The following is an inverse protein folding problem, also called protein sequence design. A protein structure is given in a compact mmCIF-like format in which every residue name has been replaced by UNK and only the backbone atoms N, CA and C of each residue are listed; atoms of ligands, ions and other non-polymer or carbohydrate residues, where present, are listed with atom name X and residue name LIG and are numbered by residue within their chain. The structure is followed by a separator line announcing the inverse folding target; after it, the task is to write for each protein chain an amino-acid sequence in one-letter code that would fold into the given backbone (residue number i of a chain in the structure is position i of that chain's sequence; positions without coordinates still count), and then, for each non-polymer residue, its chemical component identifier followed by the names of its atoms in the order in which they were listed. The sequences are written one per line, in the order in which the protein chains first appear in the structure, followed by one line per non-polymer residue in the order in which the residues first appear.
data_IF_290781283653
#
_entry.id   IF_290781283653
#
_cell.length_a   1.000
_cell.length_b   1.000
_cell.length_c   1.000
_cell.angle_alpha   90.00
_cell.angle_beta   90.00
_cell.angle_gamma   90.00
#
_symmetry.space_group_name_H-M   'P 1'
#
loop_
_entity.id
_entity.type
_entity.pdbx_description
1 polymer ?
#
# COMPACT_ATOMS: atom_id res chain seq x y z
N UNK A 1 9.26 -27.33 -66.22
CA UNK A 1 9.01 -26.12 -65.31
C UNK A 1 7.97 -26.16 -64.30
N UNK A 2 8.77 -26.68 -63.29
CA UNK A 2 7.61 -26.69 -61.93
C UNK A 2 7.77 -25.45 -60.95
N UNK A 3 6.57 -25.03 -60.74
CA UNK A 3 6.30 -23.77 -60.13
C UNK A 3 6.21 -24.01 -58.58
N UNK A 4 6.91 -23.62 -57.91
CA UNK A 4 6.43 -24.42 -56.51
C UNK A 4 6.08 -22.93 -55.90
N UNK A 5 4.79 -23.26 -55.51
CA UNK A 5 4.05 -22.04 -54.77
C UNK A 5 4.31 -22.03 -53.08
N UNK A 6 5.25 -21.41 -53.13
CA UNK A 6 5.18 -21.08 -51.37
C UNK A 6 4.20 -20.18 -50.92
N UNK A 7 3.48 -21.46 -49.94
CA UNK A 7 2.40 -20.58 -49.35
C UNK A 7 2.99 -20.00 -47.85
N UNK A 8 3.22 -18.99 -47.90
CA UNK A 8 3.43 -18.32 -46.65
C UNK A 8 2.61 -18.49 -45.51
N UNK A 9 2.38 -19.06 -44.80
CA UNK A 9 1.70 -19.35 -43.51
C UNK A 9 1.90 -18.35 -42.13
N UNK A 10 1.34 -17.31 -42.64
CA UNK A 10 1.34 -15.88 -41.46
C UNK A 10 0.44 -16.45 -40.22
N UNK A 11 1.18 -17.21 -39.44
CA UNK A 11 0.69 -17.03 -37.74
C UNK A 11 0.43 -15.72 -37.42
N UNK A 12 -0.61 -15.41 -36.80
CA UNK A 12 -1.22 -13.97 -36.62
C UNK A 12 -1.05 -14.88 -35.08
N UNK A 13 -0.01 -14.48 -34.55
CA UNK A 13 -0.31 -14.73 -32.94
C UNK A 13 -1.10 -13.54 -32.31
N UNK A 14 -2.40 -13.73 -31.87
CA UNK A 14 -3.34 -12.89 -31.01
C UNK A 14 -2.92 -12.56 -29.86
N UNK A 15 -2.15 -11.99 -29.46
CA UNK A 15 -1.35 -11.27 -28.17
C UNK A 15 -2.70 -11.02 -26.95
N UNK A 16 -3.54 -11.83 -27.00
CA UNK A 16 -4.46 -12.05 -25.99
C UNK A 16 -4.17 -11.34 -24.49
N UNK A 17 -4.22 -10.16 -24.54
CA UNK A 17 -3.69 -9.15 -23.50
C UNK A 17 -5.22 -9.76 -22.44
N UNK A 18 -4.29 -9.73 -20.84
CA UNK A 18 -5.72 -10.39 -19.82
C UNK A 18 -5.83 -9.06 -19.95
N UNK A 19 -7.49 -9.64 -19.93
CA UNK A 19 -8.82 -8.65 -19.55
C UNK A 19 -8.36 -7.73 -18.25
N UNK A 20 -8.59 -6.98 -18.41
CA UNK A 20 -8.80 -5.83 -17.11
C UNK A 20 -9.82 -6.46 -16.20
N UNK A 21 -9.54 -6.74 -14.68
CA UNK A 21 -10.19 -7.39 -13.94
C UNK A 21 -9.91 -6.23 -12.35
N UNK A 22 -9.35 -4.93 -12.78
CA UNK A 22 -9.52 -4.16 -11.53
C UNK A 22 -9.93 -2.85 -12.30
N UNK A 23 -10.65 -2.06 -11.32
CA UNK A 23 -10.88 -0.70 -11.97
C UNK A 23 -11.66 -0.08 -10.20
N UNK A 24 -10.62 1.71 -10.90
CA UNK A 24 -10.27 2.76 -9.64
C UNK A 24 -11.74 3.30 -10.80
N UNK A 25 -13.01 3.63 -9.89
CA UNK A 25 -13.83 4.78 -9.95
C UNK A 25 -13.32 6.03 -9.46
N UNK A 26 -12.77 6.83 -9.43
CA UNK A 26 -13.00 8.27 -8.56
C UNK A 26 -13.65 9.75 -8.95
N UNK A 27 -13.80 10.50 -7.64
CA UNK A 27 -14.14 11.94 -7.81
C UNK A 27 -13.27 12.52 -7.03
N UNK A 28 -12.73 13.20 -7.29
CA UNK A 28 -11.67 14.46 -6.40
C UNK A 28 -12.11 15.63 -6.42
N UNK A 29 -12.91 16.11 -5.97
CA UNK A 29 -13.72 17.37 -5.46
C UNK A 29 -13.28 18.30 -5.82
N UNK A 30 -13.03 19.20 -6.92
CA UNK A 30 -12.34 20.61 -6.88
C UNK A 30 -11.77 20.28 -8.35
N UNK A 31 -11.21 19.01 -8.80
CA UNK A 31 -10.04 18.92 -9.59
C UNK A 31 -11.05 19.61 -10.75
N UNK A 32 -10.27 20.69 -11.62
CA UNK A 32 -10.81 21.20 -13.14
C UNK A 32 -9.81 20.34 -14.00
N UNK A 33 -8.56 19.97 -13.91
CA UNK A 33 -7.27 19.98 -14.87
C UNK A 33 -6.41 19.53 -14.09
N UNK A 34 -5.83 18.02 -14.37
CA UNK A 34 -4.93 17.73 -13.99
C UNK A 34 -4.60 16.08 -14.44
N UNK A 35 -3.52 15.36 -14.44
CA UNK A 35 -3.10 13.93 -14.59
C UNK A 35 -3.95 12.81 -13.64
N UNK A 36 -4.07 11.84 -13.75
CA UNK A 36 -4.28 10.96 -12.27
C UNK A 36 -3.71 9.73 -13.28
N UNK A 37 -2.74 9.14 -12.01
CA UNK A 37 -2.10 7.92 -12.91
C UNK A 37 -2.00 7.18 -11.67
N UNK A 38 -2.67 5.91 -11.88
CA UNK A 38 -2.40 4.37 -11.44
C UNK A 38 -0.91 4.06 -11.21
N UNK A 39 -0.39 3.63 -10.34
CA UNK A 39 0.92 2.62 -10.70
C UNK A 39 0.79 2.14 -9.42
N UNK A 40 1.88 1.05 -9.66
CA UNK A 40 2.55 0.03 -8.83
C UNK A 40 4.54 0.46 -8.83
N UNK A 41 4.86 -0.51 -7.30
CA UNK A 41 6.10 -0.65 -7.48
C UNK A 41 6.88 -2.02 -7.52
N UNK A 42 7.65 -2.43 -8.63
CA UNK A 42 8.09 -3.66 -9.18
C UNK A 42 9.58 -3.74 -8.60
N UNK A 43 10.11 -4.35 -7.57
CA UNK A 43 11.40 -4.21 -7.44
C UNK A 43 11.90 -2.94 -7.16
N UNK A 44 11.16 -2.13 -6.43
CA UNK A 44 11.39 -0.83 -6.27
C UNK A 44 11.57 0.50 -7.14
N UNK A 45 11.32 -0.04 -8.30
CA UNK A 45 11.09 0.60 -9.59
C UNK A 45 9.62 0.64 -9.88
N UNK A 46 8.77 1.96 -10.03
CA UNK A 46 7.67 2.65 -10.61
C UNK A 46 7.17 2.29 -11.48
N UNK A 47 5.81 1.47 -11.83
CA UNK A 47 5.65 0.91 -13.08
C UNK A 47 3.67 1.51 -13.32
N UNK A 48 3.82 2.81 -14.55
CA UNK A 48 2.21 2.86 -14.88
C UNK A 48 1.69 1.82 -14.90
N UNK A 49 0.48 1.85 -14.73
CA UNK A 49 -0.28 0.73 -14.64
C UNK A 49 -1.62 1.23 -16.18
N UNK A 50 -2.22 2.59 -15.40
CA UNK A 50 -3.21 3.50 -16.24
C UNK A 50 -2.93 4.72 -16.30
N UNK A 51 -4.09 5.83 -16.67
CA UNK A 51 -3.40 7.31 -16.40
C UNK A 51 -4.87 7.90 -17.12
N UNK A 52 -5.01 9.00 -16.82
CA UNK A 52 -6.28 9.54 -17.41
C UNK A 52 -5.97 11.23 -17.05
N UNK A 53 -5.86 11.93 -18.10
CA UNK A 53 -5.93 13.07 -18.21
C UNK A 53 -7.24 13.81 -18.22
N UNK A 54 -7.78 14.55 -16.95
CA UNK A 54 -8.79 15.13 -16.82
C UNK A 54 -8.79 16.87 -16.95
N UNK A 55 -10.07 17.31 -18.00
CA UNK A 55 -10.03 18.18 -18.34
C UNK A 55 -11.78 18.80 -18.85
N UNK A 56 -11.96 19.76 -16.96
CA UNK A 56 -13.51 19.97 -16.67
C UNK A 56 -14.17 18.82 -16.13
N UNK A 57 -13.44 18.09 -15.93
CA UNK A 57 -13.99 17.27 -14.92
C UNK A 57 -13.40 16.51 -13.69
N UNK A 58 -13.93 16.18 -12.23
CA UNK A 58 -13.64 15.43 -11.50
C UNK A 58 -13.58 14.58 -11.10
N UNK A 59 -14.27 13.45 -12.30
CA UNK A 59 -14.50 11.96 -12.00
C UNK A 59 -14.16 11.45 -13.02
N UNK A 60 -13.32 10.09 -12.73
CA UNK A 60 -12.49 9.52 -13.38
C UNK A 60 -12.49 7.92 -13.50
N UNK A 61 -12.00 7.14 -14.56
CA UNK A 61 -12.35 5.71 -14.17
C UNK A 61 -10.25 4.75 -14.74
N UNK A 62 -10.44 4.05 -13.89
CA UNK A 62 -8.68 3.63 -14.01
C UNK A 62 -8.94 1.83 -14.50
N UNK A 63 -8.36 1.37 -15.31
CA UNK A 63 -8.54 -0.32 -15.19
C UNK A 63 -6.89 -0.62 -15.20
N UNK A 64 -6.61 -1.76 -14.93
CA UNK A 64 -5.58 -2.80 -14.74
C UNK A 64 -5.75 -3.86 -14.57
N UNK A 65 -5.09 -5.11 -14.54
CA UNK A 65 -4.98 -6.40 -14.29
C UNK A 65 -4.33 -6.40 -12.94
N UNK A 66 -5.23 -7.59 -12.26
CA UNK A 66 -4.18 -7.79 -10.57
C UNK A 66 -4.51 -9.44 -10.72
N UNK A 67 -2.91 -9.79 -10.68
CA UNK A 67 -2.88 -11.65 -10.30
C UNK A 67 -3.49 -11.93 -8.28
N UNK A 68 -3.43 -10.66 -7.80
CA UNK A 68 -4.05 -10.41 -6.49
C UNK A 68 -4.28 -9.36 -5.92
N UNK A 69 -4.75 -9.14 -4.59
CA UNK A 69 -4.67 -8.17 -3.71
C UNK A 69 -3.36 -7.69 -3.24
N UNK A 70 -3.01 -5.86 -4.35
CA UNK A 70 -1.85 -5.52 -3.91
C UNK A 70 -1.60 -4.11 -3.90
N UNK A 71 -0.90 -3.60 -3.30
CA UNK A 71 -0.98 -1.74 -2.86
C UNK A 71 -0.40 -1.62 -4.00
N UNK A 72 -1.32 -0.53 -4.68
CA UNK A 72 -1.04 0.62 -5.71
C UNK A 72 -0.83 1.87 -5.38
N UNK A 73 -0.94 2.71 -6.15
CA UNK A 73 -0.31 4.20 -5.77
C UNK A 73 -1.47 5.06 -7.08
N UNK A 74 -2.20 5.75 -6.77
CA UNK A 74 -2.95 7.29 -6.86
C UNK A 74 -1.93 8.12 -7.16
N UNK A 75 -1.80 8.83 -8.10
CA UNK A 75 -0.56 9.87 -8.28
C UNK A 75 -1.91 11.30 -8.80
N UNK A 76 -1.55 12.36 -8.51
CA UNK A 76 -2.19 13.33 -9.28
C UNK A 76 -1.33 14.53 -9.47
N UNK A 77 -1.05 14.71 -11.00
CA UNK A 77 0.02 15.94 -11.48
C UNK A 77 -0.93 16.98 -11.87
N UNK A 78 -0.47 18.14 -11.34
CA UNK A 78 -0.79 19.30 -12.04
C UNK A 78 -0.09 20.08 -13.11
N UNK A 79 -0.39 20.50 -13.33
CA UNK A 79 0.78 21.57 -14.77
C UNK A 79 2.17 20.75 -15.11
N UNK A 80 1.83 19.26 -15.20
CA UNK A 80 3.04 18.67 -15.24
C UNK A 80 4.30 18.26 -14.46
N UNK A 81 4.00 19.05 -12.66
CA UNK A 81 4.83 19.07 -12.00
C UNK A 81 4.00 17.74 -10.97
N UNK A 82 4.48 16.84 -10.98
CA UNK A 82 4.39 15.63 -9.86
C UNK A 82 3.95 17.00 -8.26
N UNK A 83 2.17 16.54 -7.55
CA UNK A 83 1.90 17.14 -7.05
C UNK A 83 1.52 15.99 -5.21
N UNK A 84 0.95 14.98 -5.41
CA UNK A 84 0.23 14.37 -4.25
C UNK A 84 0.33 12.87 -4.76
N UNK A 85 0.69 12.03 -4.02
CA UNK A 85 0.47 10.53 -3.83
C UNK A 85 -0.58 9.68 -2.60
N UNK A 86 -1.38 8.51 -2.95
CA UNK A 86 -1.89 8.37 -2.02
C UNK A 86 -1.76 6.51 -2.04
N UNK A 87 -1.43 5.46 -1.34
CA UNK A 87 -0.91 4.19 -1.43
C UNK A 87 -2.46 3.89 -1.37
N UNK A 88 -2.68 2.46 -1.58
CA UNK A 88 -3.95 2.04 -1.08
C UNK A 88 -3.91 0.66 -1.28
N UNK A 89 -4.65 -0.40 -0.62
CA UNK A 89 -4.66 -1.44 -1.07
C UNK A 89 -6.16 -1.98 -2.17
N UNK A 90 -5.48 -2.18 -3.53
CA UNK A 90 -6.50 -2.73 -4.55
C UNK A 90 -6.29 -4.32 -4.42
N UNK A 91 -7.61 -4.48 -4.57
CA UNK A 91 -8.47 -6.37 -4.70
C UNK A 91 -9.15 -5.85 -5.92
N UNK A 92 -9.29 -7.30 -6.85
CA UNK A 92 -10.06 -7.26 -7.87
C UNK A 92 -11.20 -6.96 -7.82
N UNK A 93 -11.97 -6.39 -8.71
CA UNK A 93 -13.63 -6.02 -8.75
C UNK A 93 -12.94 -4.31 -8.77
N UNK A 94 -14.31 -3.55 -8.25
CA UNK A 94 -14.25 -2.12 -8.60
C UNK A 94 -14.27 -1.60 -6.72
N UNK A 95 -13.22 -0.17 -7.01
CA UNK A 95 -12.62 0.19 -5.89
C UNK A 95 -13.24 1.74 -6.40
N UNK A 96 -14.30 2.19 -5.09
CA UNK A 96 -14.30 3.26 -5.25
C UNK A 96 -13.80 4.63 -4.43
N UNK A 97 -12.93 5.53 -5.15
CA UNK A 97 -12.34 6.22 -4.41
C UNK A 97 -12.63 7.99 -4.55
N UNK A 98 -13.20 8.68 -3.55
CA UNK A 98 -12.97 9.53 -3.29
C UNK A 98 -12.25 11.11 -2.23
N UNK A 99 -11.94 11.77 -3.17
CA UNK A 99 -11.60 12.95 -1.96
C UNK A 99 -11.42 14.36 -1.87
N UNK A 100 -11.36 15.43 -1.54
CA UNK A 100 -11.02 16.74 -1.99
C UNK A 100 -9.46 16.91 -2.41
N UNK A 101 -9.33 17.87 -3.50
CA UNK A 101 -8.33 18.63 -4.07
C UNK A 101 -7.74 18.96 -3.26
N UNK A 102 -7.66 20.40 -1.92
CA UNK A 102 -6.67 20.71 -1.01
C UNK A 102 -6.44 19.99 -0.36
N UNK A 103 -6.75 18.47 0.37
CA UNK A 103 -6.21 17.52 0.79
C UNK A 103 -6.93 15.86 0.82
N UNK A 104 -6.11 16.24 -0.40
CA UNK A 104 -5.78 15.04 -1.29
C UNK A 104 -5.82 13.41 -0.95
N UNK A 105 -4.57 13.59 0.25
CA UNK A 105 -4.38 12.44 0.77
C UNK A 105 -4.86 12.44 2.63
N UNK A 106 -5.63 13.60 3.16
CA UNK A 106 -5.97 13.37 4.10
C UNK A 106 -7.64 13.26 4.29
N UNK A 107 -7.92 13.43 3.14
CA UNK A 107 -9.36 13.54 3.27
C UNK A 107 -9.59 12.30 2.11
N UNK A 108 -8.96 11.50 2.40
CA UNK A 108 -9.29 9.99 0.99
C UNK A 108 -9.90 8.64 1.82
N UNK A 109 -10.81 8.58 0.89
CA UNK A 109 -11.54 7.26 1.34
C UNK A 109 -11.92 6.60 0.26
N UNK A 110 -11.79 5.05 0.56
CA UNK A 110 -11.62 4.10 -0.93
C UNK A 110 -12.55 3.01 -0.52
N UNK A 111 -13.27 2.59 -0.93
CA UNK A 111 -14.32 1.35 -0.91
C UNK A 111 -14.86 0.34 -1.96
N UNK A 112 -14.95 -1.03 -1.38
CA UNK A 112 -14.77 -2.07 -2.36
C UNK A 112 -13.66 -2.74 -2.01
N UNK A 113 -12.40 -2.66 -1.79
CA UNK A 113 -11.36 -3.14 -0.88
C UNK A 113 -11.68 -3.80 0.72
N UNK A 114 -11.59 -5.34 0.94
CA UNK A 114 -11.48 -5.47 1.93
C UNK A 114 -10.13 -5.54 3.04
N UNK A 115 -8.66 -5.39 1.78
CA UNK A 115 -7.92 -5.59 2.43
C UNK A 115 -7.62 -3.41 2.59
N UNK A 116 -8.22 -2.49 2.05
CA UNK A 116 -8.23 -1.10 2.12
C UNK A 116 -8.98 -1.17 3.42
N UNK A 117 -10.22 -1.83 3.81
CA UNK A 117 -10.70 -1.36 5.05
C UNK A 117 -10.28 -2.37 6.36
N UNK A 118 -9.21 -3.24 6.50
CA UNK A 118 -8.43 -3.50 7.04
C UNK A 118 -7.18 -2.38 7.22
N UNK A 119 -6.53 -2.17 6.05
CA UNK A 119 -5.60 -0.99 5.80
C UNK A 119 -5.90 0.34 6.78
N UNK A 120 -7.34 0.76 6.92
CA UNK A 120 -7.78 1.79 7.73
C UNK A 120 -8.10 1.38 8.78
N UNK A 121 -8.42 0.15 9.17
CA UNK A 121 -8.67 -0.11 10.57
C UNK A 121 -6.74 -0.06 11.55
N UNK A 122 -6.08 -0.51 10.19
CA UNK A 122 -4.55 -0.51 11.05
C UNK A 122 -4.20 0.63 11.36
N UNK A 123 -4.38 1.51 9.85
CA UNK A 123 -3.59 2.85 10.09
C UNK A 123 -4.42 3.96 11.08
N UNK A 124 -5.47 3.87 11.34
CA UNK A 124 -5.93 4.64 12.61
C UNK A 124 -5.47 4.04 13.89
N UNK A 125 -5.42 2.92 14.07
CA UNK A 125 -4.22 2.85 15.40
C UNK A 125 -3.26 2.91 15.67
N UNK A 126 -2.52 3.30 14.33
CA UNK A 126 -0.79 3.53 14.05
C UNK A 126 -0.97 4.84 14.29
N UNK A 127 -1.86 5.51 13.66
CA UNK A 127 -2.11 7.03 13.70
C UNK A 127 -2.01 7.61 15.43
N UNK A 128 -2.99 6.76 16.29
CA UNK A 128 -3.37 7.27 17.59
C UNK A 128 -1.60 6.62 18.41
N UNK A 129 -0.79 5.83 18.62
CA UNK A 129 0.62 5.77 18.96
C UNK A 129 1.44 7.27 17.97
N UNK A 130 1.22 7.39 17.20
CA UNK A 130 1.62 8.35 16.78
C UNK A 130 1.48 9.59 16.95
N UNK A 131 0.67 9.93 17.35
CA UNK A 131 -0.12 10.93 18.41
C UNK A 131 0.63 10.99 19.81
N UNK A 132 0.23 9.82 20.20
CA UNK A 132 0.95 9.59 21.79
C UNK A 132 2.83 10.08 21.85
N UNK A 133 2.66 9.58 21.02
CA UNK A 133 5.14 9.15 20.40
C UNK A 133 4.90 11.61 20.44
N UNK A 134 4.18 11.95 19.77
CA UNK A 134 4.32 13.81 19.48
C UNK A 134 3.66 14.16 20.77
N UNK A 135 3.17 13.82 21.61
CA UNK A 135 3.17 14.07 23.13
C UNK A 135 4.14 14.07 23.85
N UNK A 136 4.45 12.91 23.94
CA UNK A 136 5.88 12.71 24.85
C UNK A 136 6.88 13.36 24.23
N UNK A 137 7.28 13.62 22.88
CA UNK A 137 8.44 14.94 22.23
C UNK A 137 8.07 15.97 22.73
N UNK A 138 6.75 16.94 22.67
CA UNK A 138 6.01 18.08 23.25
C UNK A 138 6.78 18.22 24.78
N UNK A 139 6.22 17.20 25.52
CA UNK A 139 6.97 17.02 27.11
C UNK A 139 7.90 16.87 27.29
N UNK A 140 9.00 16.74 26.65
CA UNK A 140 10.24 16.38 26.91
C UNK A 140 10.96 17.79 26.28
N UNK A 141 10.54 18.67 25.44
CA UNK A 141 10.85 19.93 25.12
C UNK A 141 10.36 20.77 26.26
N UNK A 142 9.38 20.63 27.00
CA UNK A 142 8.95 21.60 28.34
C UNK A 142 9.19 21.40 29.43
N UNK A 143 9.82 19.71 29.39
CA UNK A 143 10.85 19.51 30.84
C UNK A 143 12.49 19.35 30.21
N UNK A 144 13.29 20.02 29.52
CA UNK A 144 14.06 19.97 28.86
C UNK A 144 15.39 19.92 29.86
N UNK A 145 14.99 21.08 31.09
CA UNK A 145 15.61 21.13 31.99
C UNK A 145 15.74 20.21 33.15
N UNK A 146 15.02 19.63 33.08
CA UNK A 146 14.64 18.42 34.70
C UNK A 146 14.80 16.70 34.27
N UNK A 147 15.82 16.32 34.67
CA UNK A 147 16.87 15.18 34.52
C UNK A 147 15.79 13.96 34.78
N UNK A 148 15.06 14.17 35.88
CA UNK A 148 14.19 12.88 36.77
C UNK A 148 13.12 13.12 35.52
N UNK A 149 12.86 13.82 35.26
CA UNK A 149 11.06 14.39 34.38
C UNK A 149 11.36 13.42 32.70
N UNK A 150 12.77 13.62 32.58
CA UNK A 150 13.09 13.51 30.92
C UNK A 150 12.87 11.79 31.33
N UNK A 151 14.27 11.50 32.17
CA UNK A 151 14.11 9.79 32.42
C UNK A 151 12.65 8.96 31.99
N UNK A 152 11.92 9.51 33.20
CA UNK A 152 10.40 9.14 33.44
C UNK A 152 9.85 9.03 31.59
N UNK A 153 9.73 10.38 30.74
CA UNK A 153 9.04 10.40 29.88
C UNK A 153 9.82 9.51 28.70
N UNK A 154 11.58 9.17 28.89
CA UNK A 154 11.91 7.96 27.91
C UNK A 154 11.81 6.63 27.96
N UNK A 155 11.25 6.19 29.24
CA UNK A 155 10.86 5.18 29.71
C UNK A 155 9.43 5.03 28.89
N UNK A 156 8.58 6.07 28.96
CA UNK A 156 7.08 5.95 28.49
C UNK A 156 7.25 5.79 27.39
N UNK A 157 8.71 6.34 26.30
CA UNK A 157 8.43 6.35 24.78
C UNK A 157 8.63 5.11 24.82
N UNK A 158 10.11 4.18 25.27
CA UNK A 158 9.83 2.93 25.28
C UNK A 158 9.20 1.98 25.24
N UNK A 159 7.89 2.11 26.09
CA UNK A 159 6.80 1.46 26.30
C UNK A 159 5.87 1.51 24.87
N UNK A 160 5.71 2.97 24.55
CA UNK A 160 5.02 3.33 23.55
C UNK A 160 5.55 2.45 22.58
N UNK A 161 6.81 2.60 22.38
CA UNK A 161 7.04 1.82 20.97
C UNK A 161 7.07 -0.06 20.93
N UNK A 162 7.10 -0.27 22.51
CA UNK A 162 6.80 -2.25 22.32
C UNK A 162 5.38 -2.16 22.60
N UNK A 163 4.62 -1.45 22.86
CA UNK A 163 3.07 -1.33 22.60
C UNK A 163 2.61 -1.14 20.85
N UNK A 164 3.35 -0.54 20.26
CA UNK A 164 3.01 -0.07 18.69
C UNK A 164 3.55 -1.69 18.42
N UNK A 165 4.71 -1.75 18.76
CA UNK A 165 5.20 -3.11 18.26
C UNK A 165 4.39 -4.46 18.31
N UNK A 166 3.77 -4.87 19.35
CA UNK A 166 3.43 -5.82 20.31
C UNK A 166 1.50 -5.46 19.20
N UNK A 167 1.10 -4.12 19.12
CA UNK A 167 0.08 -4.12 18.00
C UNK A 167 0.13 -4.82 16.75
N UNK A 168 1.51 -4.61 16.13
CA UNK A 168 1.52 -4.72 14.27
C UNK A 168 1.90 -6.39 14.50
N UNK A 169 2.10 -7.40 15.52
CA UNK A 169 2.31 -8.20 15.76
C UNK A 169 1.22 -9.17 15.83
N UNK A 170 0.54 -8.79 16.54
CA UNK A 170 -1.03 -9.42 16.80
C UNK A 170 -2.18 -9.49 15.81
N UNK A 171 -1.82 -8.03 14.70
CA UNK A 171 -2.54 -7.49 13.74
C UNK A 171 -2.41 -8.16 12.82
N UNK A 172 -0.89 -8.39 12.61
CA UNK A 172 -0.52 -9.81 11.69
C UNK A 172 -0.76 -11.00 11.57
N UNK A 173 -0.96 -11.62 13.24
CA UNK A 173 -1.09 -12.58 13.24
C UNK A 173 -3.08 -13.03 13.21
N UNK A 174 -4.04 -12.15 13.24
CA UNK A 174 -4.87 -11.99 13.67
C UNK A 174 -5.47 -12.07 12.03
N UNK A 175 -5.15 -11.83 11.39
CA UNK A 175 -5.13 -11.63 9.86
C UNK A 175 -4.55 -12.49 8.93
N UNK A 176 -3.85 -13.62 9.38
CA UNK A 176 -3.09 -14.16 8.80
C UNK A 176 -3.44 -15.07 7.91
N UNK A 177 -4.93 -14.67 7.15
CA UNK A 177 -5.76 -15.38 5.93
C UNK A 177 -5.76 -14.23 4.75
N UNK A 178 -4.72 -12.90 5.10
CA UNK A 178 -4.74 -11.87 4.50
C UNK A 178 -3.61 -11.31 4.08
N UNK A 179 -3.11 -10.37 2.62
CA UNK A 179 -2.61 -10.20 1.78
C UNK A 179 -1.66 -8.99 2.89
N UNK A 180 -2.78 -8.25 3.82
CA UNK A 180 -2.85 -7.23 4.56
C UNK A 180 -1.66 -7.46 5.94
N UNK A 181 -1.25 -8.66 6.32
CA UNK A 181 -0.80 -9.45 7.13
C UNK A 181 0.57 -9.75 6.69
N UNK A 182 1.06 -10.00 5.98
CA UNK A 182 2.75 -10.15 5.53
C UNK A 182 2.72 -8.53 4.83
N UNK A 183 2.22 -8.44 4.35
CA UNK A 183 2.50 -5.98 3.81
C UNK A 183 3.00 -5.74 5.30
N UNK A 184 1.57 -5.13 6.42
CA UNK A 184 2.11 -4.48 7.63
C UNK A 184 3.39 -5.22 8.26
N UNK A 185 3.64 -6.42 8.12
CA UNK A 185 4.58 -7.32 8.99
C UNK A 185 5.74 -6.73 7.95
N UNK A 186 6.21 -6.87 6.84
CA UNK A 186 7.39 -6.25 6.00
C UNK A 186 7.63 -4.52 5.95
N UNK A 187 6.58 -4.40 5.95
CA UNK A 187 6.58 -2.64 5.93
C UNK A 187 7.34 -2.16 7.52
N UNK A 188 6.25 -2.59 8.70
CA UNK A 188 6.92 -1.61 10.22
C UNK A 188 7.92 -2.78 11.08
N UNK A 189 7.90 -4.33 10.45
CA UNK A 189 8.51 -4.91 11.45
C UNK A 189 10.15 -5.36 10.55
N UNK A 190 9.97 -5.05 9.72
CA UNK A 190 11.30 -5.70 8.93
C UNK A 190 12.89 -5.21 9.80
N UNK A 191 12.85 -4.35 10.92
CA UNK A 191 14.30 -3.89 11.32
C UNK A 191 14.05 -4.66 13.35
N UNK A 192 13.06 -4.99 13.64
CA UNK A 192 12.63 -6.25 14.56
C UNK A 192 13.61 -7.48 14.80
N UNK A 193 13.66 -8.05 16.12
CA UNK A 193 13.93 -9.29 16.35
C UNK A 193 13.04 -10.26 15.14
N UNK A 194 14.08 -11.10 14.18
CA UNK A 194 13.38 -12.24 13.67
C UNK A 194 12.34 -12.95 14.25
N UNK A 195 12.98 -13.54 15.50
CA UNK A 195 11.49 -14.16 16.20
C UNK A 195 10.22 -13.96 15.91
N UNK A 196 9.99 -12.43 15.83
CA UNK A 196 8.25 -11.84 15.24
C UNK A 196 8.12 -11.93 13.90
N UNK A 197 8.57 -11.98 13.43
CA UNK A 197 8.64 -12.32 11.62
C UNK A 197 8.24 -13.81 11.66
N UNK A 198 9.09 -14.84 12.12
CA UNK A 198 9.62 -15.89 11.96
C UNK A 198 7.66 -16.19 12.77
N UNK A 199 7.24 -15.42 13.28
CA UNK A 199 5.59 -16.19 14.85
C UNK A 199 4.60 -15.58 13.43
N UNK A 200 4.80 -14.37 12.79
CA UNK A 200 4.06 -14.01 12.10
C UNK A 200 3.61 -14.94 11.02
N UNK A 201 4.96 -15.12 10.16
CA UNK A 201 5.19 -16.41 8.86
C UNK A 201 4.27 -17.42 8.97
N UNK A 202 4.81 -18.58 9.87
CA UNK A 202 4.79 -19.82 10.84
C UNK A 202 2.70 -19.43 10.64
N UNK A 203 1.97 -18.32 11.07
CA UNK A 203 0.74 -18.40 11.62
C UNK A 203 0.17 -17.79 10.03
N UNK A 204 0.90 -17.56 8.58
CA UNK A 204 -0.11 -17.68 7.68
C UNK A 204 -0.38 -18.45 7.10
N UNK A 205 -2.01 -18.61 6.40
CA UNK A 205 -2.01 -19.35 5.93
C UNK A 205 -1.46 -19.62 4.75
N UNK A 206 -1.72 -21.03 3.91
CA UNK A 206 -0.67 -21.65 2.56
C UNK A 206 -0.54 -20.38 1.95
N UNK A 207 -2.22 -19.99 1.49
CA UNK A 207 -2.68 -19.05 0.65
C UNK A 207 -1.57 -17.92 0.59
N UNK A 208 -1.55 -17.20 1.50
CA UNK A 208 -0.74 -15.86 2.16
C UNK A 208 0.53 -16.47 2.08
N UNK A 209 1.31 -17.40 2.11
CA UNK A 209 2.69 -17.81 2.23
C UNK A 209 3.11 -17.51 0.76
N UNK A 210 2.15 -18.34 -0.41
CA UNK A 210 2.00 -17.94 -1.82
C UNK A 210 2.09 -16.74 -2.42
N UNK A 211 1.73 -15.82 -1.60
CA UNK A 211 1.31 -14.60 -1.92
C UNK A 211 2.32 -13.54 -2.47
N UNK A 212 2.43 -12.72 -3.33
CA UNK A 212 3.74 -11.91 -3.61
C UNK A 212 4.34 -11.30 -2.27
N UNK A 213 3.18 -10.53 -0.69
CA UNK A 213 3.65 -10.05 0.58
C UNK A 213 4.27 -11.59 1.45
N UNK A 214 3.42 -12.57 1.38
CA UNK A 214 4.22 -13.75 1.78
C UNK A 214 5.60 -14.14 1.74
N UNK A 215 5.85 -14.19 0.06
CA UNK A 215 7.07 -14.24 -0.36
C UNK A 215 7.76 -13.31 0.19
N UNK A 216 7.79 -11.83 -0.32
CA UNK A 216 8.07 -10.62 0.28
C UNK A 216 9.08 -10.83 1.81
N UNK A 217 7.88 -11.25 2.85
CA UNK A 217 7.94 -11.67 3.92
C UNK A 217 9.26 -12.77 4.40
N UNK A 218 9.14 -13.74 3.52
CA UNK A 218 10.02 -14.60 3.46
C UNK A 218 11.37 -14.55 3.21
N UNK A 219 11.92 -13.62 2.44
CA UNK A 219 12.81 -12.81 1.80
C UNK A 219 13.62 -12.13 3.18
N UNK A 220 12.83 -11.17 3.24
CA UNK A 220 12.91 -10.38 4.63
C UNK A 220 13.60 -10.77 5.88
N UNK A 221 12.91 -11.74 6.28
CA UNK A 221 13.30 -13.07 7.23
C UNK A 221 14.44 -13.42 6.51
N UNK A 222 14.95 -14.21 5.43
CA UNK A 222 15.97 -14.80 5.51
C UNK A 222 17.40 -13.87 4.92
N UNK A 223 17.12 -12.44 4.96
CA UNK A 223 18.05 -11.58 4.83
C UNK A 223 18.91 -11.31 6.36
N UNK A 224 17.92 -11.39 7.40
CA UNK A 224 18.18 -11.22 8.64
C UNK A 224 19.25 -12.65 9.45
N UNK A 225 19.36 -13.57 8.75
CA UNK A 225 20.48 -15.06 8.83
C UNK A 225 21.98 -14.83 8.21
#
# INVERSE_FOLDING_TARGET
MKKHFFLLLIIIISSCSPKNNFQLNGDIKGLKKGTVILAKSINGVEVTLDSINLNGSSKFSLNTFLTEPEVLKLKLTKSGTYNDEIEFFGNIGITNFKTNLKRFSYESNFEGSKQQEKLDDFNTMLNRFKEENLNFIKTQIEFSGNQEKLDIINRELINLKKREMYFIINFSINNNDSEISPYVAGKFLKDTNQKYLDTIYNSLSKKIKDSKYGVLLKEIKEFKN
#
